data_IF_017157221097
#
_entry.id   IF_017157221097
#
_cell.length_a   1.000
_cell.length_b   1.000
_cell.length_c   1.000
_cell.angle_alpha   90.00
_cell.angle_beta   90.00
_cell.angle_gamma   90.00
#
_symmetry.space_group_name_H-M   'P 1'
#
loop_
_entity.id
_entity.type
_entity.pdbx_description
1 polymer ?
#
# COMPACT_ATOMS: atom_id res chain seq x y z
N UNK A 1 -14.03 22.70 4.95
CA UNK A 1 -12.52 22.64 5.08
C UNK A 1 -11.70 23.45 3.79
N UNK A 2 -10.89 23.73 3.50
CA UNK A 2 -10.08 24.00 2.28
C UNK A 2 -9.37 23.15 1.75
N UNK A 3 -9.43 23.46 0.03
CA UNK A 3 -8.95 22.16 -0.92
C UNK A 3 -7.20 21.71 -0.25
N UNK A 4 -6.37 22.81 -0.08
CA UNK A 4 -5.08 22.65 0.65
C UNK A 4 -5.60 21.47 1.83
N UNK A 5 -5.92 21.51 3.05
CA UNK A 5 -6.12 20.83 4.12
C UNK A 5 -6.93 19.53 3.58
N UNK A 6 -7.58 19.43 2.88
CA UNK A 6 -7.83 18.13 2.02
C UNK A 6 -7.25 17.49 1.64
N UNK A 7 -6.52 18.25 0.73
CA UNK A 7 -5.18 17.54 -0.11
C UNK A 7 -4.38 16.72 1.05
N UNK A 8 -3.82 17.90 2.34
CA UNK A 8 -3.21 17.04 3.30
C UNK A 8 -3.44 16.16 3.89
N UNK A 9 -5.17 16.09 4.58
CA UNK A 9 -5.91 14.97 5.05
C UNK A 9 -4.93 13.44 3.99
N UNK A 10 -5.66 13.37 2.62
CA UNK A 10 -5.36 12.28 1.77
C UNK A 10 -4.28 11.92 1.93
N UNK A 11 -3.11 12.80 2.10
CA UNK A 11 -1.67 12.20 1.75
C UNK A 11 -1.31 11.55 3.15
N UNK A 12 -1.66 12.30 4.34
CA UNK A 12 -1.36 11.63 5.65
C UNK A 12 -2.56 10.19 5.94
N UNK A 13 -3.94 10.23 5.58
CA UNK A 13 -3.89 8.52 5.50
C UNK A 13 -4.19 7.96 4.26
N UNK A 14 -3.05 8.35 3.20
CA UNK A 14 -2.42 7.67 2.38
C UNK A 14 -0.93 6.90 2.93
N UNK A 15 -0.16 7.48 3.65
CA UNK A 15 1.18 7.18 4.57
C UNK A 15 0.37 6.08 5.55
N UNK A 16 -0.61 6.22 6.03
CA UNK A 16 -0.96 5.84 7.58
C UNK A 16 -1.25 4.41 6.83
N UNK A 17 -2.30 4.23 5.73
CA UNK A 17 -2.58 3.04 4.94
C UNK A 17 -0.93 2.56 4.84
N UNK A 18 -0.12 2.72 3.61
CA UNK A 18 1.04 1.82 3.53
C UNK A 18 1.54 1.38 4.91
N UNK A 19 1.81 2.19 5.91
CA UNK A 19 2.36 1.72 6.93
C UNK A 19 1.46 0.36 7.37
N UNK A 20 -0.21 0.80 8.07
CA UNK A 20 -0.67 -0.17 7.84
C UNK A 20 -0.62 -2.57 7.43
N UNK A 21 -0.47 -1.69 6.12
CA UNK A 21 -0.40 -2.65 5.22
C UNK A 21 0.89 -3.40 5.47
N UNK A 22 1.84 -2.89 5.76
CA UNK A 22 3.31 -3.08 5.83
C UNK A 22 3.55 -4.11 7.07
N UNK A 23 2.71 -3.15 8.07
CA UNK A 23 2.62 -4.18 9.29
C UNK A 23 1.79 -5.70 9.14
N UNK A 24 0.70 -5.63 8.28
CA UNK A 24 -0.47 -6.96 8.07
C UNK A 24 0.56 -7.68 7.05
N UNK A 25 1.15 -7.35 6.56
CA UNK A 25 2.20 -8.47 5.55
C UNK A 25 3.51 -9.09 6.67
N UNK A 26 3.94 -7.91 6.89
CA UNK A 26 5.15 -8.49 7.82
C UNK A 26 4.96 -9.65 9.00
N UNK A 27 3.32 -9.16 9.71
CA UNK A 27 2.91 -10.27 10.34
C UNK A 27 2.21 -11.60 9.66
N UNK A 28 1.87 -11.74 8.42
CA UNK A 28 1.74 -12.45 7.79
C UNK A 28 2.88 -13.44 7.22
N UNK A 29 3.95 -12.73 6.88
CA UNK A 29 5.06 -13.73 6.38
C UNK A 29 5.98 -14.13 8.24
N UNK A 30 5.71 -13.25 9.38
CA UNK A 30 6.35 -13.93 10.17
C UNK A 30 5.04 -15.48 10.54
N UNK A 31 4.05 -15.03 10.79
CA UNK A 31 3.56 -17.00 10.23
C UNK A 31 4.08 -17.56 9.84
N UNK A 32 4.18 -17.50 8.42
CA UNK A 32 4.83 -18.14 7.28
C UNK A 32 6.09 -18.96 8.46
N UNK A 33 7.11 -18.15 8.57
CA UNK A 33 8.00 -19.06 9.24
C UNK A 33 8.12 -19.72 10.29
N UNK A 34 6.92 -19.67 11.02
CA UNK A 34 6.77 -20.89 11.90
C UNK A 34 5.68 -22.33 11.34
N UNK A 35 5.17 -22.12 10.25
CA UNK A 35 4.59 -23.06 9.66
C UNK A 35 5.47 -24.36 9.04
N UNK A 36 5.42 -25.87 9.76
CA UNK A 36 6.16 -26.66 9.32
C UNK A 36 5.46 -26.86 7.87
N UNK A 37 5.90 -26.40 6.90
CA UNK A 37 5.04 -26.69 5.75
C UNK A 37 6.74 -27.05 4.59
N UNK A 38 6.72 -27.99 3.76
CA UNK A 38 7.78 -28.74 2.60
C UNK A 38 7.88 -27.02 1.85
N UNK A 39 9.08 -27.24 1.53
CA UNK A 39 9.58 -26.67 0.72
C UNK A 39 8.87 -25.82 -0.21
N UNK A 40 8.24 -26.39 -1.20
CA UNK A 40 7.76 -26.15 -2.49
C UNK A 40 6.09 -24.97 -2.08
N UNK A 41 5.73 -25.51 -0.65
CA UNK A 41 4.80 -25.00 -0.34
C UNK A 41 4.88 -23.88 0.46
N UNK A 42 5.95 -23.55 0.82
CA UNK A 42 6.11 -22.35 1.32
C UNK A 42 6.66 -21.53 0.58
N UNK A 43 7.16 -21.53 -0.45
CA UNK A 43 7.84 -20.86 -1.37
C UNK A 43 6.46 -20.09 -2.38
N UNK A 44 5.51 -21.44 -2.29
CA UNK A 44 4.54 -20.50 -3.33
C UNK A 44 3.28 -19.11 -2.36
N UNK A 45 3.65 -19.81 -1.10
CA UNK A 45 3.16 -19.03 -0.46
C UNK A 45 3.50 -17.56 -0.06
N UNK A 46 4.94 -17.67 0.08
CA UNK A 46 5.43 -16.83 -0.01
C UNK A 46 5.51 -15.80 -0.88
N UNK A 47 5.80 -16.59 -2.37
CA UNK A 47 5.11 -15.49 -3.90
C UNK A 47 4.26 -14.84 -3.85
N UNK A 48 3.09 -15.63 -3.12
CA UNK A 48 1.59 -14.92 -3.39
C UNK A 48 1.21 -13.97 -2.39
N UNK A 49 2.01 -13.95 -1.40
CA UNK A 49 2.07 -12.78 -0.75
C UNK A 49 3.07 -11.37 -0.75
N UNK A 50 3.99 -11.96 -1.41
CA UNK A 50 4.94 -10.57 -2.07
C UNK A 50 4.06 -10.21 -3.29
N UNK A 51 3.59 -10.65 -4.24
CA UNK A 51 2.42 -10.40 -5.28
C UNK A 51 1.84 -9.03 -4.56
N UNK A 52 0.85 -9.93 -3.37
CA UNK A 52 -0.31 -9.11 -2.93
C UNK A 52 0.43 -7.68 -2.83
N UNK A 53 1.66 -7.61 -1.60
CA UNK A 53 2.01 -6.83 -1.02
C UNK A 53 2.35 -5.71 -1.94
N UNK A 54 2.99 -6.02 -3.53
CA UNK A 54 3.55 -5.30 -4.39
C UNK A 54 2.41 -4.59 -4.86
N UNK A 55 0.82 -5.22 -5.23
CA UNK A 55 -0.34 -4.58 -5.68
C UNK A 55 -1.04 -3.79 -4.83
N UNK A 56 -0.84 -3.88 -3.50
CA UNK A 56 -1.61 -3.26 -2.67
C UNK A 56 -0.96 -1.69 -1.93
N UNK A 57 0.60 -1.39 -1.71
CA UNK A 57 1.69 -0.98 -1.56
C UNK A 57 2.44 0.36 -2.88
N UNK A 58 2.23 -0.53 -3.79
CA UNK A 58 2.90 0.26 -5.30
C UNK A 58 1.93 1.56 -5.57
N UNK A 59 0.52 1.14 -5.87
CA UNK A 59 -0.64 2.57 -6.19
C UNK A 59 -0.58 3.76 -5.34
N UNK A 60 -0.63 3.27 -3.82
CA UNK A 60 -0.27 4.27 -2.78
C UNK A 60 0.59 5.22 -2.90
N UNK A 61 2.20 4.46 -2.72
CA UNK A 61 3.05 5.16 -3.51
C UNK A 61 3.24 5.77 -4.56
N UNK A 62 3.04 5.11 -5.61
CA UNK A 62 2.96 6.00 -7.74
C UNK A 62 1.91 7.26 -7.01
N UNK A 63 1.07 7.03 -6.36
CA UNK A 63 -0.05 8.38 -6.12
C UNK A 63 0.85 9.64 -5.12
N UNK A 64 1.64 9.18 -4.54
CA UNK A 64 2.85 9.97 -3.79
C UNK A 64 3.54 10.84 -4.82
N UNK A 65 3.73 10.21 -6.12
CA UNK A 65 4.81 10.36 -7.20
C UNK A 65 3.80 11.37 -7.66
N UNK A 66 2.55 11.01 -8.25
CA UNK A 66 1.79 11.93 -9.45
C UNK A 66 1.68 13.48 -9.05
N UNK A 67 1.97 14.35 -10.03
CA UNK A 67 1.68 16.02 -9.69
C UNK A 67 0.44 15.85 -9.00
N UNK A 68 0.00 16.38 -8.75
CA UNK A 68 -1.55 16.67 -8.10
C UNK A 68 -2.32 17.37 -9.26
N UNK A 69 -3.03 16.75 -10.13
CA UNK A 69 -4.01 17.49 -10.96
C UNK A 69 -5.15 18.12 -10.37
N UNK A 70 -4.83 19.11 -9.51
CA UNK A 70 -5.85 20.15 -9.35
C UNK A 70 -6.04 20.76 -10.75
N UNK A 71 -6.25 20.72 -11.92
CA UNK A 71 -7.39 21.55 -12.86
C UNK A 71 -8.39 21.67 -12.46
N UNK A 72 -8.48 23.07 -11.96
CA UNK A 72 -9.84 23.84 -11.14
C UNK A 72 -10.36 23.83 -12.56
N UNK A 73 -12.12 23.13 -12.70
CA UNK A 73 -12.72 23.54 -14.01
C UNK A 73 -12.46 24.80 -14.57
N UNK A 74 -12.48 24.90 -15.84
CA UNK A 74 -12.18 26.29 -16.71
C UNK A 74 -13.56 26.92 -16.39
N UNK A 75 -13.70 27.88 -15.60
CA UNK A 75 -15.02 28.90 -15.91
C UNK A 75 -14.76 29.73 -16.96
N UNK A 76 -16.01 29.09 -17.64
CA UNK A 76 -16.48 29.34 -18.89
C UNK A 76 -17.11 31.17 -18.75
#
# INVERSE_FOLDING_TARGET
MSREQQRQNVRQERESLILELEAIYRRAFERLTVLDLGEGSLARLTQLLLHSREGAIKPLQEEIEAPLITRAPDQS
#
